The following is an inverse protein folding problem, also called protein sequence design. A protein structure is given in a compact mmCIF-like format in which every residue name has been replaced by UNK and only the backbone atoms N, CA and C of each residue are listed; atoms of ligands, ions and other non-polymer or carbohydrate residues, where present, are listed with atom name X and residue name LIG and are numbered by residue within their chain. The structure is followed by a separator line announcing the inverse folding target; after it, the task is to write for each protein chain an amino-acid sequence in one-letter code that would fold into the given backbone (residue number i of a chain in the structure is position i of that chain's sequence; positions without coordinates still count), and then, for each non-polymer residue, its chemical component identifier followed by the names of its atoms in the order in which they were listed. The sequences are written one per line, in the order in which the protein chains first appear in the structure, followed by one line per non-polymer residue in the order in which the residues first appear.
data_IF_301115693770
#
_entry.id   IF_301115693770
#
_cell.length_a   1.000
_cell.length_b   1.000
_cell.length_c   1.000
_cell.angle_alpha   90.00
_cell.angle_beta   90.00
_cell.angle_gamma   90.00
#
_symmetry.space_group_name_H-M   'P 1'
#
loop_
_entity.id
_entity.type
_entity.pdbx_description
1 polymer ?
#
# COMPACT_ATOMS: atom_id res chain seq x y z
N UNK A 1 50.69 27.76 51.46
CA UNK A 1 51.17 28.75 51.00
C UNK A 1 51.61 28.17 49.77
N UNK A 2 50.08 27.95 48.68
CA UNK A 2 49.92 27.97 47.12
C UNK A 2 48.84 28.59 46.77
N UNK A 3 48.86 30.00 45.92
CA UNK A 3 47.69 30.75 45.50
C UNK A 3 47.80 30.06 44.15
N UNK A 4 46.57 29.44 43.72
CA UNK A 4 46.43 29.10 42.07
C UNK A 4 44.83 30.30 41.67
N UNK A 5 45.48 30.56 40.94
CA UNK A 5 44.97 31.73 40.17
C UNK A 5 43.42 30.81 39.86
N UNK A 6 42.62 32.18 40.07
CA UNK A 6 41.06 32.29 39.77
C UNK A 6 40.76 32.80 38.26
N UNK A 7 42.12 33.15 37.78
CA UNK A 7 42.04 33.99 36.68
C UNK A 7 41.88 33.27 35.17
N UNK A 8 41.98 31.94 35.06
CA UNK A 8 42.11 31.19 34.00
C UNK A 8 40.57 30.76 33.71
N UNK A 9 39.58 30.73 34.86
CA UNK A 9 38.24 29.54 34.63
C UNK A 9 37.33 30.56 33.87
N UNK A 10 37.82 31.45 34.38
CA UNK A 10 36.63 32.77 33.80
C UNK A 10 36.57 32.89 32.10
N UNK A 11 37.81 33.13 31.36
CA UNK A 11 37.90 33.41 30.30
C UNK A 11 38.03 31.93 29.36
N UNK A 12 37.44 30.05 30.02
CA UNK A 12 36.80 29.12 29.08
C UNK A 12 35.29 29.41 29.05
N UNK A 13 34.61 30.14 30.18
CA UNK A 13 33.25 30.17 30.02
C UNK A 13 32.49 31.35 29.21
N UNK A 14 33.36 32.48 29.08
CA UNK A 14 32.92 33.17 28.13
C UNK A 14 33.47 32.61 26.46
N UNK A 15 34.15 31.76 26.39
CA UNK A 15 34.40 31.29 24.70
C UNK A 15 33.28 30.32 24.41
N UNK A 16 32.83 29.58 25.72
CA UNK A 16 32.10 28.15 24.82
C UNK A 16 30.71 29.09 25.21
N UNK A 17 30.12 30.20 25.61
CA UNK A 17 29.29 30.97 25.54
C UNK A 17 28.76 32.07 24.22
N UNK A 18 29.51 31.87 23.58
CA UNK A 18 29.87 32.81 22.33
C UNK A 18 29.61 32.02 21.05
N UNK A 19 30.39 30.96 21.66
CA UNK A 19 30.53 29.68 20.39
C UNK A 19 29.08 29.10 20.45
N UNK A 20 27.99 28.85 21.27
CA UNK A 20 27.04 28.28 21.20
C UNK A 20 25.61 29.31 20.88
N UNK A 21 25.64 30.72 21.18
CA UNK A 21 25.39 31.75 20.39
C UNK A 21 25.05 31.65 18.83
N UNK A 22 26.92 31.62 18.56
CA UNK A 22 27.29 31.82 16.82
C UNK A 22 26.44 30.24 16.03
N UNK A 23 26.14 29.03 16.97
CA UNK A 23 26.15 28.00 16.50
C UNK A 23 24.20 27.75 15.98
N UNK A 24 23.27 28.77 16.77
CA UNK A 24 22.65 29.07 16.87
C UNK A 24 21.42 29.99 15.61
N UNK A 25 22.67 30.31 14.98
CA UNK A 25 22.29 31.20 13.76
C UNK A 25 21.73 30.24 12.38
N UNK A 26 22.68 29.55 12.29
CA UNK A 26 23.12 28.38 11.34
C UNK A 26 21.79 27.33 10.63
N UNK A 27 20.47 27.47 10.89
CA UNK A 27 19.65 26.53 10.91
C UNK A 27 18.55 27.36 10.37
N UNK A 28 18.51 28.01 9.80
CA UNK A 28 17.98 28.34 8.64
C UNK A 28 17.73 27.26 7.43
N UNK A 29 16.86 26.72 8.04
CA UNK A 29 16.58 25.45 6.55
C UNK A 29 15.20 26.18 5.96
N UNK A 30 15.50 26.27 4.83
CA UNK A 30 14.77 27.02 3.93
C UNK A 30 13.79 25.92 4.00
N UNK A 31 12.93 25.45 4.66
CA UNK A 31 11.62 25.06 4.37
C UNK A 31 11.34 25.53 2.79
N UNK A 32 11.14 24.54 1.81
CA UNK A 32 10.80 25.56 0.28
C UNK A 32 8.87 25.17 1.12
N UNK A 33 8.79 26.21 1.69
CA UNK A 33 7.28 26.19 1.68
C UNK A 33 6.42 26.25 0.62
N UNK A 34 5.64 25.81 0.54
CA UNK A 34 4.20 25.83 -0.89
C UNK A 34 4.12 27.01 -1.08
N UNK A 35 4.71 27.63 -2.55
CA UNK A 35 4.29 28.93 -2.94
C UNK A 35 3.18 29.24 -3.42
N UNK A 36 2.90 30.66 -3.36
CA UNK A 36 1.69 31.35 -4.16
C UNK A 36 1.51 30.67 -5.81
N UNK A 37 2.66 30.54 -6.32
CA UNK A 37 2.61 30.23 -7.88
C UNK A 37 1.79 28.58 -8.22
N UNK A 38 2.76 28.13 -6.97
CA UNK A 38 2.73 26.72 -6.82
C UNK A 38 1.21 26.53 -6.72
N UNK A 39 0.46 26.95 -6.16
CA UNK A 39 -1.14 26.58 -5.11
C UNK A 39 -1.69 27.03 -6.17
N UNK A 40 -2.00 28.28 -7.23
CA UNK A 40 -2.37 28.57 -8.36
C UNK A 40 -2.05 27.67 -9.64
N UNK A 41 -0.66 27.47 -9.74
CA UNK A 41 -0.97 26.02 -10.93
C UNK A 41 -1.56 25.19 -10.73
N UNK A 42 -1.75 24.56 -9.67
CA UNK A 42 -2.57 23.46 -8.86
C UNK A 42 -3.93 23.48 -8.75
N UNK A 43 -4.51 24.77 -9.01
CA UNK A 43 -5.94 25.30 -8.66
C UNK A 43 -6.59 25.91 -10.01
N UNK A 44 -5.50 26.61 -10.98
CA UNK A 44 -5.99 27.16 -11.67
C UNK A 44 -5.81 27.10 -13.50
N UNK A 45 -6.28 27.05 -13.89
CA UNK A 45 -6.06 26.19 -15.24
C UNK A 45 -6.62 24.84 -16.07
N UNK A 46 -6.20 23.85 -17.30
CA UNK A 46 -6.63 23.21 -17.83
C UNK A 46 -6.19 22.04 -17.02
N UNK A 47 -6.57 20.74 -16.83
CA UNK A 47 -6.92 19.98 -16.03
C UNK A 47 -5.25 18.95 -16.54
N UNK A 48 -4.66 19.31 -17.71
CA UNK A 48 -2.93 18.52 -18.24
C UNK A 48 -2.06 19.59 -17.46
N UNK A 49 -2.42 20.97 -17.14
CA UNK A 49 -1.57 21.67 -16.66
C UNK A 49 -1.44 21.50 -14.78
N UNK A 50 -2.53 21.23 -14.37
CA UNK A 50 -2.86 20.68 -13.11
C UNK A 50 -2.23 19.61 -12.61
N UNK A 51 -2.04 19.05 -13.49
CA UNK A 51 -1.53 17.61 -13.25
C UNK A 51 -0.08 17.23 -13.26
N UNK A 52 0.62 18.22 -14.44
CA UNK A 52 1.85 18.53 -14.37
C UNK A 52 2.23 19.21 -13.54
N UNK A 53 1.35 20.46 -13.03
CA UNK A 53 2.24 20.99 -11.54
C UNK A 53 1.98 20.18 -10.35
N UNK A 54 1.20 19.42 -10.60
CA UNK A 54 1.30 18.21 -9.33
C UNK A 54 2.30 17.06 -8.94
N UNK A 55 2.57 17.06 -10.33
CA UNK A 55 4.09 16.20 -10.12
C UNK A 55 5.37 16.79 -10.27
N UNK A 56 5.00 18.31 -10.37
CA UNK A 56 6.36 19.07 -10.50
C UNK A 56 6.29 19.56 -8.50
N UNK A 57 4.89 19.67 -7.91
CA UNK A 57 4.47 19.60 -6.30
C UNK A 57 5.56 18.46 -5.84
N UNK A 58 5.21 17.54 -6.00
CA UNK A 58 5.51 15.76 -5.65
C UNK A 58 7.08 15.63 -5.92
N UNK A 59 7.99 15.99 -7.06
CA UNK A 59 9.10 16.07 -6.93
C UNK A 59 10.22 16.79 -5.73
N UNK A 60 9.61 17.79 -4.51
CA UNK A 60 10.02 18.38 -3.51
C UNK A 60 8.65 18.41 -2.49
N UNK A 61 8.26 17.46 -2.23
CA UNK A 61 7.18 17.68 -0.92
C UNK A 61 7.43 18.29 0.43
N UNK A 62 6.65 19.03 0.65
CA UNK A 62 6.34 19.22 2.27
C UNK A 62 5.33 19.07 2.62
N UNK A 63 5.07 19.16 4.38
CA UNK A 63 3.63 18.83 4.86
C UNK A 63 2.90 20.45 4.61
N UNK A 64 3.17 21.31 4.16
CA UNK A 64 2.32 21.87 3.32
C UNK A 64 1.44 21.63 2.19
N UNK A 65 2.56 20.82 1.43
CA UNK A 65 1.74 20.18 -0.19
C UNK A 65 1.12 19.15 0.44
N UNK A 66 1.34 18.35 1.12
CA UNK A 66 0.53 17.21 1.73
C UNK A 66 -0.84 17.98 2.58
N UNK A 67 -1.31 18.70 3.20
CA UNK A 67 -2.08 19.34 3.78
C UNK A 67 -3.14 20.48 2.45
N UNK A 68 -2.23 20.81 1.48
CA UNK A 68 -3.02 21.67 0.48
C UNK A 68 -3.95 20.36 -0.42
N UNK A 69 -3.10 19.56 -0.45
CA UNK A 69 -3.35 18.23 -1.60
C UNK A 69 -4.62 17.91 -0.71
N UNK A 70 -4.76 17.49 0.36
CA UNK A 70 -6.08 16.69 1.26
C UNK A 70 -6.99 17.63 1.50
N UNK A 71 -6.56 19.45 1.02
CA UNK A 71 -7.93 20.04 0.91
C UNK A 71 -8.29 20.17 0.03
N UNK A 72 -7.74 19.65 -1.04
CA UNK A 72 -8.01 19.77 -2.74
C UNK A 72 -9.22 18.09 -3.05
N UNK A 73 -8.54 17.25 -1.75
CA UNK A 73 -9.59 16.21 -2.33
C UNK A 73 -10.80 16.05 -1.31
N UNK A 74 -10.68 17.14 -0.33
CA UNK A 74 -11.52 16.82 0.67
C UNK A 74 -12.73 18.06 -0.64
N UNK A 75 -12.42 18.84 -1.43
CA UNK A 75 -13.18 19.88 -1.98
C UNK A 75 -13.10 21.07 -1.11
N UNK A 76 -12.52 21.15 -0.14
CA UNK A 76 -12.14 22.70 0.64
C UNK A 76 -11.19 23.94 0.01
N UNK A 77 -11.12 23.56 -1.46
CA UNK A 77 -10.29 24.65 -1.57
C UNK A 77 -11.40 25.61 -2.89
N UNK A 78 -10.96 26.98 -3.03
CA UNK A 78 -12.10 28.01 -3.35
C UNK A 78 -10.63 29.07 -3.73
N UNK A 79 -11.29 29.88 -5.02
CA UNK A 79 -10.51 30.27 -5.67
C UNK A 79 -10.95 31.76 -5.82
N UNK A 80 -10.39 33.21 -5.17
CA UNK A 80 -10.99 34.48 -5.76
C UNK A 80 -9.95 35.15 -6.54
N UNK A 81 -9.85 34.93 -7.89
CA UNK A 81 -9.22 35.26 -8.49
C UNK A 81 -7.98 34.43 -9.19
N UNK A 82 -6.75 35.10 -8.03
CA UNK A 82 -5.74 34.71 -8.06
C UNK A 82 -5.23 34.23 -6.61
N UNK A 83 -6.22 34.34 -5.57
CA UNK A 83 -5.96 34.43 -4.62
C UNK A 83 -6.72 32.81 -4.06
N UNK A 84 -5.78 31.80 -3.72
CA UNK A 84 -6.58 30.34 -3.38
C UNK A 84 -6.37 30.61 -1.69
N UNK A 85 -7.57 29.73 -1.82
CA UNK A 85 -7.88 29.82 -0.06
C UNK A 85 -8.96 28.30 0.63
N UNK A 86 -8.04 27.93 1.64
CA UNK A 86 -8.64 26.30 2.13
C UNK A 86 -9.82 26.87 3.35
N UNK A 87 -10.89 26.60 2.91
CA UNK A 87 -11.94 26.40 3.89
C UNK A 87 -12.51 25.43 4.49
N UNK A 88 -12.46 24.93 5.64
CA UNK A 88 -12.73 24.65 6.75
C UNK A 88 -13.02 25.28 7.86
N UNK A 89 -14.90 24.60 7.87
CA UNK A 89 -15.44 24.93 9.43
C UNK A 89 -15.80 26.91 8.94
N UNK A 90 -16.09 26.72 7.93
CA UNK A 90 -16.63 28.43 7.97
C UNK A 90 -15.66 29.57 7.87
N UNK A 91 -13.93 28.31 8.04
CA UNK A 91 -12.45 29.76 8.31
C UNK A 91 -12.08 29.80 6.72
N UNK A 92 -11.51 30.51 6.12
CA UNK A 92 -10.90 30.60 5.02
C UNK A 92 -9.06 30.82 5.85
N UNK A 93 -8.51 29.99 5.12
CA UNK A 93 -6.71 30.24 5.71
C UNK A 93 -6.19 29.89 4.25
N UNK A 94 -5.27 31.09 4.26
CA UNK A 94 -4.29 31.07 3.21
C UNK A 94 -2.99 29.81 3.14
N UNK A 95 -3.02 28.72 1.88
CA UNK A 95 -2.50 27.85 2.27
C UNK A 95 -0.62 28.40 2.44
N UNK A 96 -0.38 29.38 2.12
CA UNK A 96 1.25 29.40 1.91
C UNK A 96 1.50 30.61 3.36
N UNK A 97 0.18 31.77 3.66
CA UNK A 97 1.17 32.20 4.87
C UNK A 97 0.30 31.52 6.03
N UNK A 98 -0.42 30.76 6.43
CA UNK A 98 -1.77 30.08 7.30
C UNK A 98 -2.11 31.22 8.46
N UNK A 99 -2.61 32.30 7.53
CA UNK A 99 -3.27 33.40 8.11
C UNK A 99 -4.62 33.04 7.77
N UNK A 100 -5.77 33.12 8.95
CA UNK A 100 -7.19 33.22 8.66
C UNK A 100 -7.46 34.29 8.54
N UNK A 101 -8.28 34.39 6.97
CA UNK A 101 -8.71 35.44 6.28
C UNK A 101 -10.63 35.77 6.40
N UNK A 102 -10.70 36.58 6.34
CA UNK A 102 -12.73 36.40 5.88
C UNK A 102 -12.90 35.78 4.83
N UNK A 103 -13.90 35.03 4.50
CA UNK A 103 -13.74 34.49 3.05
C UNK A 103 -14.75 35.14 2.14
N UNK A 104 -14.31 35.41 1.40
CA UNK A 104 -14.98 37.20 0.13
C UNK A 104 -16.09 35.70 -0.29
N UNK A 105 -17.04 36.80 -1.01
CA UNK A 105 -18.33 35.93 -0.83
C UNK A 105 -18.52 35.70 -2.76
N UNK A 106 -17.40 36.19 -3.53
CA UNK A 106 -16.98 35.76 -4.88
C UNK A 106 -16.18 34.70 -5.09
N UNK A 107 -15.94 34.05 -3.67
CA UNK A 107 -15.02 32.88 -3.77
C UNK A 107 -15.66 31.49 -4.57
N UNK A 108 -14.80 31.18 -5.44
CA UNK A 108 -15.69 29.61 -6.27
C UNK A 108 -14.97 28.83 -6.09
N UNK A 109 -15.35 27.59 -5.54
CA UNK A 109 -14.77 26.47 -5.56
C UNK A 109 -14.00 25.83 -6.70
N UNK A 110 -12.73 25.32 -6.42
CA UNK A 110 -12.47 24.33 -7.37
C UNK A 110 -12.43 23.39 -7.70
N UNK A 111 -13.37 23.57 -8.87
CA UNK A 111 -13.65 22.00 -9.57
C UNK A 111 -12.43 20.87 -10.34
N UNK A 112 -12.65 20.24 -9.16
CA UNK A 112 -11.98 18.96 -9.61
C UNK A 112 -12.58 17.76 -10.28
N UNK A 113 -12.37 17.53 -11.73
CA UNK A 113 -12.77 16.41 -12.36
C UNK A 113 -12.22 15.17 -11.82
N UNK A 114 -13.19 13.94 -12.31
CA UNK A 114 -12.25 12.23 -11.89
C UNK A 114 -10.85 12.22 -12.33
N UNK A 115 -10.28 12.57 -13.14
CA UNK A 115 -9.21 12.45 -13.66
C UNK A 115 -7.86 13.16 -12.46
N UNK A 116 -8.66 14.45 -11.91
CA UNK A 116 -7.74 15.13 -11.50
C UNK A 116 -8.07 14.35 -9.80
N UNK A 117 -9.41 14.18 -9.33
CA UNK A 117 -8.82 13.37 -8.28
C UNK A 117 -8.50 12.00 -8.17
N UNK A 118 -8.18 11.62 -9.13
CA UNK A 118 -7.33 10.24 -9.26
C UNK A 118 -5.75 10.44 -9.16
N UNK A 119 -5.35 11.84 -9.61
CA UNK A 119 -4.18 12.00 -9.53
C UNK A 119 -4.34 12.68 -7.75
N UNK A 120 -4.59 13.07 -7.20
CA UNK A 120 -4.28 13.55 -5.93
C UNK A 120 -4.67 12.74 -4.91
N UNK A 121 -5.16 11.78 -5.62
CA UNK A 121 -5.40 10.39 -3.86
C UNK A 121 -4.29 9.88 -4.53
N UNK A 122 -3.65 9.20 -5.89
CA UNK A 122 -2.35 8.74 -6.04
C UNK A 122 -1.30 9.64 -5.71
N UNK A 123 -1.14 10.86 -5.53
CA UNK A 123 -0.67 11.91 -4.89
C UNK A 123 0.06 11.60 -3.31
N UNK A 124 -1.18 11.73 -2.81
CA UNK A 124 -1.62 11.63 -1.28
C UNK A 124 -1.29 10.37 -0.61
N UNK A 125 -1.23 9.08 -1.75
CA UNK A 125 -0.90 7.41 -1.07
C UNK A 125 0.37 7.76 -1.31
N UNK A 126 1.19 8.26 -2.63
CA UNK A 126 2.77 8.60 -2.44
C UNK A 126 3.47 9.38 -1.26
N UNK A 127 2.42 10.52 -0.96
CA UNK A 127 3.43 11.52 0.13
C UNK A 127 3.57 10.76 1.53
N UNK A 128 2.44 9.45 1.90
CA UNK A 128 2.56 8.47 2.73
C UNK A 128 4.05 7.32 2.71
N UNK A 129 4.76 7.47 2.00
CA UNK A 129 6.39 7.22 1.83
C UNK A 129 7.30 7.97 3.00
N UNK A 130 6.72 8.98 3.34
CA UNK A 130 7.03 10.19 4.63
C UNK A 130 6.61 9.98 6.00
N UNK A 131 5.39 8.88 6.14
CA UNK A 131 4.80 9.06 7.32
C UNK A 131 5.71 8.49 7.95
N UNK A 132 5.48 9.09 9.35
CA UNK A 132 6.30 8.59 10.95
C UNK A 132 5.38 7.26 10.98
N UNK A 133 4.82 6.52 10.71
CA UNK A 133 4.04 5.34 10.94
C UNK A 133 4.42 4.64 9.49
N UNK A 134 5.22 3.27 9.93
CA UNK A 134 6.15 2.48 9.23
C UNK A 134 5.03 1.52 8.40
N UNK A 135 3.53 1.16 9.13
CA UNK A 135 2.62 0.42 8.07
C UNK A 135 2.32 1.32 7.14
N UNK A 136 1.83 2.45 7.08
CA UNK A 136 1.60 3.72 5.73
C UNK A 136 2.82 3.54 4.85
N UNK A 137 3.79 3.76 5.46
CA UNK A 137 4.92 3.81 4.42
C UNK A 137 4.83 2.14 3.66
N UNK A 138 5.03 1.64 4.04
CA UNK A 138 4.60 0.30 3.63
C UNK A 138 3.34 -0.56 2.80
N UNK A 139 1.94 0.27 3.05
CA UNK A 139 1.28 0.60 2.52
C UNK A 139 1.50 1.46 1.47
N UNK A 140 1.82 2.62 1.06
CA UNK A 140 2.39 3.11 0.11
C UNK A 140 3.20 2.69 -0.98
N UNK A 141 4.68 1.65 -0.51
CA UNK A 141 5.38 1.05 -1.25
C UNK A 141 4.99 -0.15 -2.13
N UNK A 142 3.83 -0.42 -1.04
CA UNK A 142 2.81 -1.80 -1.95
C UNK A 142 2.05 -1.03 -3.21
N UNK A 143 0.97 -0.03 -2.86
CA UNK A 143 0.38 0.59 -4.03
C UNK A 143 0.96 1.15 -5.14
N UNK A 144 2.75 1.49 -5.02
CA UNK A 144 3.23 1.90 -6.12
C UNK A 144 3.96 0.54 -6.47
N UNK A 145 4.14 -0.44 -6.04
CA UNK A 145 3.95 -1.63 -6.62
C UNK A 145 3.07 -2.37 -7.98
N UNK A 146 1.95 -2.05 -7.26
CA UNK A 146 1.19 -2.42 -8.32
C UNK A 146 0.61 -1.45 -9.17
N UNK A 147 0.78 0.18 -9.37
CA UNK A 147 0.84 1.21 -10.15
C UNK A 147 2.14 1.64 -10.27
N UNK A 148 3.17 0.97 -10.98
CA UNK A 148 4.38 1.36 -11.66
C UNK A 148 4.42 2.84 -12.41
N UNK A 149 4.75 4.46 -11.53
CA UNK A 149 4.78 5.12 -12.81
C UNK A 149 6.54 5.79 -12.44
N UNK A 150 7.11 6.08 -13.60
CA UNK A 150 7.58 6.74 -13.96
C UNK A 150 8.29 7.71 -13.51
N UNK A 151 7.41 8.73 -12.98
CA UNK A 151 7.26 10.19 -12.49
C UNK A 151 7.52 10.36 -11.01
N UNK A 152 7.52 8.64 -10.20
CA UNK A 152 7.21 8.71 -8.48
C UNK A 152 8.94 8.30 -8.21
N UNK A 153 9.57 8.16 -9.69
CA UNK A 153 10.80 7.33 -8.77
C UNK A 153 11.70 7.96 -8.26
N UNK A 154 12.05 9.46 -8.92
CA UNK A 154 12.77 10.06 -8.05
C UNK A 154 12.52 10.81 -6.42
N UNK A 155 10.87 10.71 -6.19
CA UNK A 155 10.44 11.20 -4.72
C UNK A 155 10.48 9.14 -3.96
N UNK A 156 10.35 8.22 -4.44
CA UNK A 156 10.66 7.05 -4.11
C UNK A 156 12.12 6.76 -3.90
N UNK A 157 12.85 7.17 -4.70
CA UNK A 157 14.56 7.51 -4.40
C UNK A 157 14.94 8.10 -2.91
N UNK A 158 14.21 9.22 -3.04
CA UNK A 158 14.73 10.12 -1.79
C UNK A 158 13.88 9.03 -0.22
N UNK A 159 12.96 8.95 -0.57
CA UNK A 159 12.21 7.77 0.57
C UNK A 159 13.40 7.04 0.83
N UNK A 160 13.85 6.23 0.19
CA UNK A 160 14.26 5.07 0.07
C UNK A 160 15.72 5.04 1.14
N UNK A 161 15.95 6.43 1.11
CA UNK A 161 17.53 6.90 0.87
C UNK A 161 17.46 7.03 2.39
N UNK A 162 16.31 7.72 3.08
CA UNK A 162 16.16 8.18 4.68
C UNK A 162 15.22 6.80 5.67
N UNK A 163 14.84 5.86 5.02
CA UNK A 163 14.35 4.73 5.68
C UNK A 163 15.17 3.88 6.41
N UNK A 164 14.94 3.94 7.87
CA UNK A 164 15.63 3.46 8.79
C UNK A 164 15.07 1.93 9.02
N UNK A 165 13.95 1.48 8.28
CA UNK A 165 13.16 0.34 9.01
C UNK A 165 13.44 -0.87 7.48
N UNK A 166 14.25 -2.22 7.76
CA UNK A 166 14.74 -2.82 6.94
C UNK A 166 13.30 -3.41 6.09
N UNK A 167 11.99 -3.84 6.61
CA UNK A 167 10.93 -4.36 6.22
C UNK A 167 10.55 -3.80 5.17
N UNK A 168 10.31 -1.82 5.93
CA UNK A 168 9.59 -1.02 4.83
C UNK A 168 10.87 -1.24 3.00
N UNK A 169 12.10 -0.67 3.91
CA UNK A 169 13.19 -0.44 2.97
C UNK A 169 12.94 -2.03 1.65
N UNK A 170 12.42 -3.29 1.93
CA UNK A 170 12.37 -4.33 1.10
C UNK A 170 11.26 -3.81 0.17
N UNK A 171 10.11 -3.38 1.01
CA UNK A 171 9.00 -3.17 0.17
C UNK A 171 9.39 -1.84 -1.45
N UNK A 172 9.62 -0.73 -0.63
CA UNK A 172 10.56 0.15 -1.49
C UNK A 172 11.55 -0.10 -2.56
N UNK A 173 12.22 -0.92 -2.40
CA UNK A 173 12.86 -1.86 -3.77
C UNK A 173 12.46 -2.72 -4.32
N UNK A 174 11.22 -2.83 -4.06
CA UNK A 174 9.83 -4.06 -4.80
C UNK A 174 9.44 -2.74 -5.77
N UNK A 175 9.14 -2.02 -4.89
CA UNK A 175 8.50 -0.89 -5.80
C UNK A 175 9.31 -0.14 -6.82
N UNK A 176 10.69 0.33 -6.69
CA UNK A 176 11.47 0.98 -7.14
C UNK A 176 11.64 -0.59 -8.43
N UNK A 177 11.78 -1.24 -8.31
CA UNK A 177 12.61 -2.48 -9.10
C UNK A 177 10.82 -2.48 -10.21
N UNK A 178 9.77 -2.25 -10.02
CA UNK A 178 8.51 -2.50 -10.75
C UNK A 178 8.49 -1.48 -11.50
N UNK A 179 8.30 0.15 -10.80
CA UNK A 179 9.06 1.27 -11.87
C UNK A 179 10.19 1.07 -12.59
N UNK A 180 11.27 0.81 -12.40
CA UNK A 180 12.42 0.65 -13.04
C UNK A 180 12.07 -0.22 -14.70
N UNK A 181 11.05 -1.22 -14.04
CA UNK A 181 11.04 -2.69 -15.13
C UNK A 181 10.08 -1.99 -16.73
N UNK A 182 9.69 -0.48 -15.81
CA UNK A 182 9.39 0.42 -17.16
C UNK A 182 10.27 1.50 -18.08
N UNK A 183 11.73 1.30 -17.58
CA UNK A 183 12.69 1.72 -17.65
C UNK A 183 13.43 1.56 -19.67
N UNK A 184 13.24 2.69 -20.34
CA UNK A 184 14.07 3.06 -21.35
C UNK A 184 15.04 1.92 -21.95
N UNK A 185 16.29 1.49 -20.43
CA UNK A 185 17.52 0.86 -20.43
C UNK A 185 17.38 -0.50 -20.18
N UNK A 186 17.54 -1.36 -21.00
CA UNK A 186 18.30 -2.66 -21.20
C UNK A 186 18.31 -3.22 -19.79
N UNK A 187 19.30 -2.73 -19.23
CA UNK A 187 20.11 -3.54 -18.17
C UNK A 187 19.23 -3.08 -16.64
N UNK A 188 18.60 -1.64 -16.86
CA UNK A 188 17.61 -1.55 -15.98
C UNK A 188 16.41 -2.18 -15.41
N UNK A 189 16.09 -2.78 -16.62
CA UNK A 189 14.88 -3.57 -16.90
C UNK A 189 15.46 -5.04 -16.41
N UNK A 190 16.57 -5.39 -16.87
CA UNK A 190 17.19 -6.79 -16.62
C UNK A 190 17.07 -6.95 -14.83
N UNK A 191 17.82 -5.96 -14.20
CA UNK A 191 17.95 -5.97 -12.90
C UNK A 191 16.72 -6.06 -12.21
N UNK A 192 15.94 -5.38 -12.79
CA UNK A 192 14.39 -4.93 -12.50
C UNK A 192 13.58 -6.34 -12.18
N UNK A 193 13.93 -6.92 -13.30
CA UNK A 193 12.71 -8.16 -13.30
C UNK A 193 13.49 -9.38 -12.44
N UNK A 194 14.75 -9.48 -11.77
CA UNK A 194 15.56 -10.16 -10.92
C UNK A 194 15.32 -9.57 -9.63
N UNK A 195 15.07 -8.53 -9.54
CA UNK A 195 14.79 -8.39 -8.11
C UNK A 195 13.40 -8.74 -7.49
N UNK A 196 12.60 -8.54 -8.62
CA UNK A 196 11.32 -8.80 -8.53
C UNK A 196 10.67 -10.53 -8.15
N UNK A 197 11.90 -11.60 -8.88
CA UNK A 197 11.83 -12.32 -8.30
C UNK A 197 11.54 -12.79 -7.12
N UNK A 198 12.10 -11.86 -5.68
CA UNK A 198 11.83 -12.28 -4.68
C UNK A 198 10.76 -11.35 -3.93
N UNK A 199 9.84 -10.78 -4.69
CA UNK A 199 8.43 -10.41 -4.19
C UNK A 199 7.18 -11.56 -3.57
N UNK A 200 7.81 -12.80 -4.76
CA UNK A 200 6.32 -13.61 -4.14
C UNK A 200 5.20 -13.59 -3.58
N UNK A 201 4.64 -12.36 -4.81
CA UNK A 201 3.08 -11.98 -4.89
C UNK A 201 2.53 -12.43 -6.08
N UNK A 202 1.03 -12.29 -5.86
CA UNK A 202 0.09 -12.42 -7.65
C UNK A 202 0.33 -11.09 -7.98
N UNK A 203 0.76 -9.98 -7.50
CA UNK A 203 0.90 -8.38 -8.24
C UNK A 203 1.72 -8.48 -9.00
N UNK A 204 2.87 -9.18 -8.41
CA UNK A 204 4.00 -9.21 -9.18
C UNK A 204 4.37 -9.97 -10.43
N UNK A 205 3.44 -11.13 -10.25
CA UNK A 205 3.68 -12.45 -11.50
C UNK A 205 2.77 -11.48 -12.70
N UNK A 206 1.44 -10.57 -12.10
CA UNK A 206 0.55 -10.32 -13.19
C UNK A 206 1.75 -9.32 -13.67
N UNK A 207 2.78 -8.23 -13.29
CA UNK A 207 3.19 -7.43 -13.56
C UNK A 207 4.15 -7.84 -14.71
N UNK A 208 5.10 -8.68 -14.35
CA UNK A 208 5.92 -9.59 -14.96
C UNK A 208 5.18 -10.25 -16.16
N UNK A 209 4.25 -10.95 -16.42
CA UNK A 209 3.57 -11.30 -17.59
C UNK A 209 2.93 -10.11 -18.29
N UNK A 210 2.31 -9.26 -17.85
CA UNK A 210 2.33 -8.08 -18.57
C UNK A 210 3.36 -7.60 -19.06
N UNK A 211 4.61 -7.11 -18.91
CA UNK A 211 6.03 -6.79 -19.33
C UNK A 211 6.74 -7.49 -20.41
N UNK A 212 6.44 -8.93 -19.61
CA UNK A 212 7.10 -10.08 -21.05
C UNK A 212 6.37 -10.26 -22.33
N UNK A 213 4.45 -9.74 -22.52
CA UNK A 213 4.12 -9.76 -23.62
C UNK A 213 4.49 -8.35 -24.55
N UNK A 214 4.92 -7.41 -23.75
CA UNK A 214 5.44 -6.02 -24.37
C UNK A 214 7.50 -5.97 -24.48
N UNK A 215 8.01 -6.93 -23.98
CA UNK A 215 9.21 -6.96 -24.41
C UNK A 215 10.25 -7.74 -25.64
N UNK A 216 10.66 -6.59 -25.93
CA UNK A 216 11.36 -7.05 -27.39
C UNK A 216 13.02 -7.60 -27.19
N UNK A 217 13.64 -7.64 -25.58
CA UNK A 217 15.35 -7.98 -26.00
C UNK A 217 15.18 -9.38 -25.11
N UNK A 218 15.99 -10.16 -25.75
CA UNK A 218 15.83 -11.53 -25.80
C UNK A 218 16.06 -11.68 -24.33
N UNK A 219 17.52 -11.18 -23.95
CA UNK A 219 17.82 -11.27 -22.59
C UNK A 219 17.04 -11.01 -21.47
N UNK A 220 16.31 -9.83 -20.92
CA UNK A 220 15.17 -9.32 -20.66
C UNK A 220 14.00 -10.12 -20.41
N UNK A 221 13.87 -10.97 -21.58
CA UNK A 221 12.91 -11.71 -21.53
C UNK A 221 13.25 -13.16 -21.39
N UNK A 222 13.87 -13.59 -21.41
CA UNK A 222 14.62 -15.07 -20.57
C UNK A 222 14.86 -14.55 -18.94
N UNK A 223 15.00 -13.75 -18.60
CA UNK A 223 14.79 -13.00 -16.93
C UNK A 223 13.27 -13.25 -16.72
N UNK A 224 12.94 -12.72 -17.26
CA UNK A 224 10.95 -12.27 -16.57
C UNK A 224 10.62 -13.95 -16.95
N UNK A 225 11.30 -14.67 -17.83
CA UNK A 225 10.73 -16.19 -17.49
C UNK A 225 10.72 -16.91 -15.89
N UNK A 226 12.73 -16.71 -16.03
CA UNK A 226 13.19 -17.47 -14.79
C UNK A 226 12.35 -16.85 -13.82
N UNK A 227 12.20 -15.38 -13.53
CA UNK A 227 11.31 -14.67 -12.34
C UNK A 227 10.07 -14.95 -12.41
N UNK A 228 9.51 -15.56 -13.14
CA UNK A 228 7.70 -15.90 -13.33
C UNK A 228 7.99 -17.32 -12.83
N UNK A 229 8.50 -18.35 -12.82
CA UNK A 229 8.89 -19.73 -13.09
C UNK A 229 9.14 -19.70 -11.12
N UNK A 230 10.29 -18.70 -10.60
CA UNK A 230 10.61 -18.96 -8.96
C UNK A 230 9.16 -18.22 -8.49
N UNK A 231 8.12 -17.23 -8.92
CA UNK A 231 7.69 -16.34 -8.45
C UNK A 231 6.42 -18.13 -8.10
N UNK A 232 5.92 -18.73 -9.31
CA UNK A 232 5.02 -19.59 -9.70
C UNK A 232 5.24 -20.76 -8.85
N UNK A 233 7.13 -20.85 -8.85
CA UNK A 233 6.77 -21.96 -7.47
C UNK A 233 7.16 -21.83 -5.96
N UNK A 234 6.94 -20.22 -5.67
CA UNK A 234 6.67 -20.45 -4.37
C UNK A 234 5.15 -20.09 -4.32
N UNK A 235 4.62 -19.69 -5.30
CA UNK A 235 3.08 -19.55 -4.95
C UNK A 235 2.36 -20.79 -5.02
N UNK A 236 2.72 -21.88 -5.76
CA UNK A 236 1.72 -23.15 -5.77
C UNK A 236 2.59 -23.91 -4.49
N UNK A 237 3.28 -23.12 -3.58
CA UNK A 237 3.48 -24.02 -2.36
C UNK A 237 2.64 -23.82 -1.36
N UNK A 238 2.67 -22.12 -1.33
CA UNK A 238 1.65 -21.88 -0.32
C UNK A 238 0.23 -22.37 -0.44
N UNK A 239 -0.62 -22.43 -2.13
CA UNK A 239 -1.62 -22.99 -2.14
C UNK A 239 -1.59 -24.25 -1.89
N UNK A 240 -0.78 -25.44 -2.27
CA UNK A 240 -0.57 -26.96 -1.12
C UNK A 240 -0.35 -26.92 -0.10
N UNK A 241 -0.15 -26.10 0.77
CA UNK A 241 -0.40 -26.21 1.99
C UNK A 241 -1.47 -25.57 2.71
N UNK A 242 -2.13 -24.09 2.31
CA UNK A 242 -3.54 -24.12 2.33
C UNK A 242 -4.49 -24.98 1.82
N UNK A 243 -4.28 -25.78 0.74
CA UNK A 243 -5.01 -26.83 0.51
C UNK A 243 -5.15 -28.03 1.30
N UNK A 244 -3.75 -28.61 2.11
CA UNK A 244 -3.59 -29.42 2.99
C UNK A 244 -4.50 -28.68 4.55
N UNK A 245 -3.91 -27.49 5.23
CA UNK A 245 -5.00 -27.23 6.02
C UNK A 245 -6.23 -27.37 6.15
N UNK A 246 -7.18 -26.74 4.70
CA UNK A 246 -8.31 -26.71 4.50
C UNK A 246 -8.83 -28.14 4.70
N UNK A 247 -7.99 -28.74 4.32
CA UNK A 247 -8.58 -30.36 3.74
C UNK A 247 -8.49 -31.71 5.21
N UNK A 248 -7.42 -30.91 6.41
CA UNK A 248 -7.75 -31.51 7.79
C UNK A 248 -8.50 -30.55 8.68
N UNK A 249 -8.86 -29.50 8.06
CA UNK A 249 -10.21 -28.70 8.74
C UNK A 249 -11.42 -29.49 8.49
N UNK A 250 -11.54 -29.72 7.27
CA UNK A 250 -12.55 -29.79 6.42
C UNK A 250 -13.11 -31.49 6.76
N UNK A 251 -11.67 -32.30 7.05
CA UNK A 251 -12.15 -33.44 7.44
C UNK A 251 -12.39 -33.79 9.20
N UNK A 252 -11.87 -33.11 10.11
CA UNK A 252 -11.68 -33.53 10.95
C UNK A 252 -13.02 -32.66 11.81
N UNK A 253 -14.07 -31.59 11.45
CA UNK A 253 -15.38 -31.35 11.01
C UNK A 253 -16.15 -32.76 10.68
N UNK A 254 -16.17 -33.08 9.80
CA UNK A 254 -16.22 -34.66 9.42
C UNK A 254 -16.28 -35.78 10.12
N UNK A 255 -15.28 -35.60 10.93
CA UNK A 255 -14.84 -36.79 11.57
C UNK A 255 -15.44 -36.58 12.65
N UNK A 256 -15.98 -35.46 13.45
CA UNK A 256 -16.72 -35.28 14.96
C UNK A 256 -18.30 -35.28 14.39
N UNK A 257 -18.83 -35.11 13.17
CA UNK A 257 -19.97 -35.45 12.62
C UNK A 257 -20.15 -36.93 13.36
N UNK A 258 -19.23 -37.45 12.04
CA UNK A 258 -19.43 -39.28 11.70
C UNK A 258 -19.20 -39.82 13.55
N UNK A 259 -18.71 -39.27 14.52
CA UNK A 259 -18.26 -39.91 15.79
C UNK A 259 -19.76 -39.39 16.07
N UNK A 260 -20.01 -38.19 16.08
CA UNK A 260 -21.29 -37.90 16.73
C UNK A 260 -22.48 -38.90 16.47
N UNK A 261 -22.76 -39.46 15.14
CA UNK A 261 -23.70 -39.71 14.43
C UNK A 261 -23.66 -41.36 15.07
N UNK A 262 -22.01 -42.03 14.99
CA UNK A 262 -21.96 -44.00 15.45
C UNK A 262 -22.36 -43.36 16.57
N UNK A 263 -22.00 -42.39 17.73
CA UNK A 263 -22.66 -42.50 19.28
C UNK A 263 -24.35 -42.43 19.62
N UNK A 264 -24.87 -41.83 18.64
CA UNK A 264 -26.09 -41.44 18.82
C UNK A 264 -26.48 -43.25 18.32
N UNK A 265 -26.76 -43.32 17.05
CA UNK A 265 -27.05 -44.41 16.94
C UNK A 265 -26.40 -45.73 17.19
N UNK A 266 -25.77 -46.19 18.07
CA UNK A 266 -25.07 -47.07 18.87
C UNK A 266 -25.97 -46.66 20.24
N UNK A 267 -26.31 -45.67 20.84
CA UNK A 267 -26.76 -45.80 21.78
C UNK A 267 -28.46 -46.11 21.99
N UNK A 268 -28.79 -45.30 20.94
CA UNK A 268 -30.09 -45.59 20.79
C UNK A 268 -30.55 -46.83 19.98
N UNK A 269 -29.73 -47.74 19.98
CA UNK A 269 -29.70 -49.65 19.82
C UNK A 269 -30.48 -49.60 18.17
N UNK A 270 -30.33 -48.71 17.43
CA UNK A 270 -30.77 -48.41 15.52
C UNK A 270 -29.92 -49.03 14.94
N UNK A 271 -28.63 -50.12 15.58
CA UNK A 271 -28.04 -51.02 14.66
C UNK A 271 -28.28 -52.15 14.16
N UNK A 272 -29.27 -51.48 12.99
CA UNK A 272 -29.29 -52.69 11.53
C UNK A 272 -30.25 -51.90 10.55
N UNK A 273 -30.44 -51.08 10.22
CA UNK A 273 -31.10 -51.29 8.66
C UNK A 273 -30.92 -52.43 7.78
N UNK A 274 -30.00 -52.72 8.09
CA UNK A 274 -29.26 -54.18 7.73
C UNK A 274 -30.15 -55.00 7.78
N UNK A 275 -30.27 -55.23 9.18
CA UNK A 275 -30.99 -56.17 10.13
C UNK A 275 -32.62 -56.32 9.63
N UNK A 276 -32.89 -55.01 9.69
CA UNK A 276 -34.10 -54.43 10.17
C UNK A 276 -34.94 -55.05 7.64
N UNK A 277 -33.56 -55.34 7.50
CA UNK A 277 -33.88 -55.34 5.82
C UNK A 277 -34.16 -56.94 5.34
N UNK A 278 -33.15 -57.18 6.00
CA UNK A 278 -33.01 -58.94 6.07
C UNK A 278 -34.47 -59.56 6.83
N UNK A 279 -34.91 -59.18 7.74
CA UNK A 279 -36.10 -59.59 8.82
C UNK A 279 -37.50 -59.35 8.45
N UNK A 280 -37.04 -58.01 7.39
CA UNK A 280 -38.72 -57.38 6.70
C UNK A 280 -39.12 -58.74 5.80
N UNK A 281 -40.45 -59.45 5.99
CA UNK A 281 -40.69 -60.45 5.34
C UNK A 281 -41.07 -60.07 3.91
N UNK A 282 -40.33 -60.82 2.55
CA UNK A 282 -40.29 -60.18 1.17
C UNK A 282 -41.67 -59.94 0.76
N UNK A 283 -42.30 -59.38 -0.30
CA UNK A 283 -43.67 -59.59 -0.56
C UNK A 283 -43.76 -61.00 -1.07
N UNK A 284 -42.79 -61.67 -1.28
CA UNK A 284 -42.92 -63.28 -1.88
C UNK A 284 -43.32 -63.97 -0.35
N UNK A 285 -43.11 -64.07 0.17
CA UNK A 285 -43.56 -64.67 1.55
C UNK A 285 -45.17 -63.86 2.06
N UNK A 286 -45.47 -62.90 1.85
CA UNK A 286 -47.01 -62.69 2.47
C UNK A 286 -47.70 -63.23 1.38
N UNK A 287 -47.19 -63.69 -0.41
CA UNK A 287 -47.88 -64.55 -1.36
C UNK A 287 -47.93 -66.12 -1.21
N UNK A 288 -46.70 -66.79 -0.29
CA UNK A 288 -46.74 -67.61 -0.06
C UNK A 288 -47.52 -68.34 1.18
N UNK A 289 -47.93 -67.54 2.35
CA UNK A 289 -48.96 -67.57 3.07
C UNK A 289 -50.38 -67.73 3.30
N UNK A 290 -50.78 -67.20 1.69
CA UNK A 290 -51.83 -67.19 1.12
C UNK A 290 -52.21 -68.27 0.36
N UNK A 291 -51.46 -69.29 0.01
CA UNK A 291 -51.88 -70.13 -0.70
C UNK A 291 -53.15 -70.85 -0.15
N UNK A 292 -54.35 -71.56 -0.54
CA UNK A 292 -55.07 -72.47 0.44
C UNK A 292 -54.82 -73.56 0.27
N UNK A 293 -54.46 -74.38 1.44
CA UNK A 293 -54.06 -76.38 1.64
C UNK A 293 -55.54 -76.60 1.01
N UNK A 294 -55.17 -76.82 -0.31
CA UNK A 294 -55.85 -77.66 -1.09
C UNK A 294 -55.48 -79.48 -0.86
N UNK A 295 -56.74 -79.51 -0.42
CA UNK A 295 -56.81 -81.20 0.77
C UNK A 295 -57.09 -81.90 -0.89
#
# INVERSE_FOLDING_TARGET
MNCFSFTAWSRQLGLRMTCALALGILCNTSTLALTLEQTQALTLGDTDARVTALQKALASPDAQTAAFLQAMADDAVKVNGVQVLIVRDGKATDPVKGEVITLPDTAEDVINNNRMRGEIDAALSALQLFSADPALRTQAAKSMLKEPDLTKLAMLQKALASEPNDGVKKHMLLARAAILLNSDKVDERFTSAKTLADSQTPDTQLLLNQRLSQEEDKQVRSQLQTSLLTIQAALSWGEKLGALFTGVSLGSILLLVALGLAITYGLMGVINMACLLYTSPSPRDYAASRMPSSA
#
